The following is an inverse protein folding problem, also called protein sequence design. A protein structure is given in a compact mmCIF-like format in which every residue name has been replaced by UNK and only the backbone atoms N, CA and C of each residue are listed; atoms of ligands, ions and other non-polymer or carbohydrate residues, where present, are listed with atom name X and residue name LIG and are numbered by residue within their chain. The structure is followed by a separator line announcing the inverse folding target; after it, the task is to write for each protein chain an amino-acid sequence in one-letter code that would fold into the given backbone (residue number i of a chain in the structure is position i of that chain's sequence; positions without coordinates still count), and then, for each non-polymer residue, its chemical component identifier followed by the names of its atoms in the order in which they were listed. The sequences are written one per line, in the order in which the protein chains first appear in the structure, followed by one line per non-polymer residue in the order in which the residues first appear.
data_IF_184094934341
#
_entry.id   IF_184094934341
#
_cell.length_a   1.000
_cell.length_b   1.000
_cell.length_c   1.000
_cell.angle_alpha   90.00
_cell.angle_beta   90.00
_cell.angle_gamma   90.00
#
_symmetry.space_group_name_H-M   'P 1'
#
loop_
_entity.id
_entity.type
_entity.pdbx_description
1 polymer ?
#
# COMPACT_ATOMS: atom_id res chain seq x y z
N UNK A 1 -12.15 -12.85 -0.28
CA UNK A 1 -13.02 -12.78 -1.15
C UNK A 1 -14.42 -13.44 -0.21
N UNK A 2 -14.99 -13.12 -0.70
CA UNK A 2 -16.63 -14.23 -0.15
C UNK A 2 -16.82 -15.29 -0.33
N UNK A 3 -16.47 -16.61 0.18
CA UNK A 3 -16.74 -17.76 0.00
C UNK A 3 -18.56 -18.51 -1.07
N UNK A 4 -18.76 -19.31 -1.61
CA UNK A 4 -19.97 -19.76 -1.54
C UNK A 4 -21.22 -19.77 -0.18
N UNK A 5 -20.32 -19.68 0.95
CA UNK A 5 -21.41 -19.64 1.94
C UNK A 5 -21.34 -18.29 2.71
N UNK A 6 -20.37 -17.51 2.56
CA UNK A 6 -20.97 -15.96 2.80
C UNK A 6 -19.55 -15.74 3.81
N UNK A 7 -18.50 -16.14 3.99
CA UNK A 7 -17.52 -16.55 5.06
C UNK A 7 -16.54 -15.81 4.19
N UNK A 8 -15.55 -14.93 4.46
CA UNK A 8 -14.55 -14.33 4.10
C UNK A 8 -13.34 -15.36 4.14
N UNK A 9 -13.11 -15.71 2.48
CA UNK A 9 -11.99 -16.41 2.52
C UNK A 9 -10.54 -15.61 2.06
N UNK A 10 -9.41 -16.22 2.24
CA UNK A 10 -8.07 -15.36 1.82
C UNK A 10 -7.40 -16.66 0.71
N UNK A 11 -8.23 -15.80 -0.35
CA UNK A 11 -7.73 -17.26 -1.64
C UNK A 11 -6.02 -16.83 -2.00
N UNK A 12 -5.42 -17.89 -2.53
CA UNK A 12 -3.89 -17.26 -3.70
C UNK A 12 -4.48 -16.62 -4.75
N UNK A 13 -2.85 -15.97 -4.65
CA UNK A 13 -3.34 -14.98 -6.00
C UNK A 13 -3.58 -16.18 -7.19
N UNK A 14 -3.93 -15.03 -8.18
CA UNK A 14 -4.79 -16.16 -9.47
C UNK A 14 -3.18 -16.13 -10.28
N UNK A 15 -1.47 -15.89 -10.18
CA UNK A 15 -0.78 -16.41 -10.77
C UNK A 15 0.36 -15.76 -9.86
N UNK A 16 1.68 -17.01 -10.28
CA UNK A 16 2.75 -16.72 -10.02
C UNK A 16 3.78 -15.21 -9.59
N UNK A 17 3.01 -14.60 -10.52
CA UNK A 17 3.36 -12.90 -11.00
C UNK A 17 2.87 -12.01 -9.76
N UNK A 18 2.04 -12.69 -8.94
CA UNK A 18 1.62 -11.65 -8.20
C UNK A 18 1.90 -11.87 -6.87
N UNK A 19 2.75 -12.60 -6.50
CA UNK A 19 3.41 -12.88 -5.55
C UNK A 19 5.15 -12.03 -6.00
N UNK A 20 5.40 -11.21 -4.54
CA UNK A 20 6.54 -10.43 -4.64
C UNK A 20 7.49 -10.07 -3.56
N UNK A 21 8.65 -10.09 -3.74
CA UNK A 21 9.07 -9.26 -2.85
C UNK A 21 9.29 -7.96 -2.63
N UNK A 22 8.74 -6.74 -1.63
CA UNK A 22 8.76 -5.31 -1.41
C UNK A 22 10.33 -5.40 -0.30
N UNK A 23 11.34 -4.51 -0.84
CA UNK A 23 11.92 -3.88 0.38
C UNK A 23 11.56 -2.92 1.10
N UNK A 24 11.52 -2.92 1.88
CA UNK A 24 10.51 -1.52 3.53
C UNK A 24 12.24 -0.58 3.84
N UNK A 25 11.56 0.20 3.88
CA UNK A 25 13.00 0.88 4.80
C UNK A 25 12.71 1.47 5.97
N UNK A 26 14.00 2.07 7.00
CA UNK A 26 13.84 1.92 8.25
C UNK A 26 12.28 2.31 9.06
N UNK A 27 11.75 3.25 8.81
CA UNK A 27 10.96 4.03 8.93
C UNK A 27 9.38 2.96 9.10
N UNK A 28 9.47 2.64 7.77
CA UNK A 28 8.06 1.30 7.64
C UNK A 28 8.42 0.42 9.00
N UNK A 29 9.72 -0.37 9.29
CA UNK A 29 9.95 -1.29 10.03
C UNK A 29 10.08 -0.53 11.37
N UNK A 30 9.74 0.43 12.35
CA UNK A 30 10.00 1.25 13.00
C UNK A 30 8.23 0.60 13.37
N UNK A 31 7.61 1.32 12.33
CA UNK A 31 5.77 1.50 12.41
C UNK A 31 5.71 0.09 12.57
N UNK A 32 5.78 -1.20 12.53
CA UNK A 32 5.90 -2.36 12.14
C UNK A 32 5.85 -2.85 13.53
N UNK A 33 7.16 -2.58 13.97
CA UNK A 33 7.90 -3.14 15.48
C UNK A 33 6.79 -2.46 16.37
N UNK A 34 6.12 -1.40 16.29
CA UNK A 34 5.27 -0.81 16.83
C UNK A 34 4.11 -1.06 17.15
N UNK A 35 3.39 -1.60 15.75
CA UNK A 35 2.26 -2.10 16.06
C UNK A 35 2.39 -3.82 16.00
N UNK A 36 3.17 -4.07 15.99
CA UNK A 36 3.43 -5.66 16.52
C UNK A 36 3.59 -5.45 18.10
N UNK A 37 4.25 -4.57 18.68
CA UNK A 37 3.82 -4.60 20.37
C UNK A 37 2.52 -3.73 20.66
N UNK A 38 1.45 -3.13 20.23
CA UNK A 38 0.46 -3.02 20.22
C UNK A 38 -0.62 -4.07 20.63
N UNK A 39 -0.35 -4.68 19.16
CA UNK A 39 -1.01 -6.43 19.33
C UNK A 39 -0.98 -7.25 20.25
N UNK A 40 0.29 -7.22 20.82
CA UNK A 40 0.52 -8.07 21.92
C UNK A 40 -0.05 -7.46 23.22
N UNK A 41 0.58 -5.91 23.57
CA UNK A 41 -0.96 -5.50 24.85
C UNK A 41 -2.35 -5.34 24.53
N UNK A 42 -3.03 -5.64 23.45
CA UNK A 42 -3.96 -5.65 23.42
C UNK A 42 -4.95 -7.15 23.44
N UNK A 43 -3.62 -8.18 23.07
CA UNK A 43 -3.88 -9.53 23.37
C UNK A 43 -4.14 -10.03 25.09
N UNK A 44 -2.94 -9.48 25.79
CA UNK A 44 -3.46 -9.42 26.96
C UNK A 44 -4.24 -8.63 27.29
N UNK A 45 -4.62 -7.76 27.04
CA UNK A 45 -6.01 -6.92 27.45
C UNK A 45 -7.05 -7.83 27.82
N UNK A 46 -7.43 -8.28 26.37
CA UNK A 46 -9.03 -9.06 26.08
C UNK A 46 -8.94 -10.26 26.41
N UNK A 47 -7.57 -10.87 26.67
CA UNK A 47 -7.59 -12.12 27.43
C UNK A 47 -7.83 -13.30 26.44
N UNK A 48 -8.76 -14.09 26.89
CA UNK A 48 -9.68 -15.36 25.90
C UNK A 48 -10.82 -14.70 25.26
N UNK A 49 -11.05 -13.31 24.59
CA UNK A 49 -11.59 -12.50 24.22
C UNK A 49 -11.29 -12.19 22.84
N UNK A 50 -9.39 -12.34 22.86
CA UNK A 50 -8.88 -11.83 21.94
C UNK A 50 -8.93 -12.73 20.76
N UNK A 51 -8.65 -12.58 19.40
CA UNK A 51 -8.99 -13.58 18.45
C UNK A 51 -7.53 -13.57 17.96
N UNK A 52 -6.84 -14.54 18.24
CA UNK A 52 -5.53 -14.78 17.57
C UNK A 52 -5.16 -14.89 16.39
N UNK A 53 -4.52 -14.51 15.80
CA UNK A 53 -4.45 -14.48 13.90
C UNK A 53 -3.29 -14.38 13.71
N UNK A 54 -2.42 -14.40 12.33
CA UNK A 54 -0.86 -14.29 12.40
C UNK A 54 -1.25 -13.33 10.96
N UNK A 55 -2.82 -12.02 11.40
CA UNK A 55 -2.60 -10.78 10.30
C UNK A 55 -1.89 -9.75 11.01
N UNK A 56 -1.27 -9.01 10.19
CA UNK A 56 -0.58 -7.69 10.26
C UNK A 56 -1.31 -6.72 10.98
N UNK A 57 -2.75 -6.64 9.93
CA UNK A 57 -3.32 -5.11 10.31
C UNK A 57 -5.08 -6.34 10.81
N UNK A 58 -4.98 -5.62 12.22
CA UNK A 58 -6.16 -6.28 12.80
C UNK A 58 -6.87 -5.01 13.76
N UNK A 59 -7.82 -5.51 13.86
CA UNK A 59 -8.80 -4.47 15.53
C UNK A 59 -8.09 -4.30 16.55
N UNK A 60 -8.75 -3.84 17.75
CA UNK A 60 -7.99 -3.93 18.99
C UNK A 60 -8.18 -5.44 19.13
N UNK A 61 -9.30 -6.22 19.10
CA UNK A 61 -10.04 -7.46 19.66
C UNK A 61 -9.38 -8.43 18.72
N UNK A 62 -8.02 -8.15 17.87
CA UNK A 62 -7.21 -9.25 17.04
C UNK A 62 -7.87 -9.29 16.05
N UNK A 63 -9.81 -9.17 15.90
CA UNK A 63 -9.98 -9.99 14.27
C UNK A 63 -9.39 -9.07 13.30
N UNK A 64 -9.14 -9.35 11.93
CA UNK A 64 -9.07 -8.50 10.48
C UNK A 64 -10.33 -7.44 10.41
N UNK A 65 -9.46 -6.43 10.00
CA UNK A 65 -10.41 -5.35 9.36
C UNK A 65 -11.15 -6.09 8.07
N UNK A 66 -12.22 -6.01 7.72
CA UNK A 66 -13.06 -6.12 6.64
C UNK A 66 -12.27 -4.31 4.86
N UNK A 67 -12.19 -4.92 4.29
CA UNK A 67 -11.60 -3.46 3.25
C UNK A 67 -12.87 -2.61 3.41
N UNK A 68 -14.01 -2.80 3.82
CA UNK A 68 -15.16 -1.49 4.14
C UNK A 68 -14.68 -0.89 4.69
N UNK A 69 -14.10 -1.41 6.04
CA UNK A 69 -13.43 -0.70 6.80
C UNK A 69 -12.29 0.80 7.00
N UNK A 70 -11.54 -0.08 6.01
CA UNK A 70 -10.43 1.08 4.98
C UNK A 70 -11.19 1.86 4.38
N UNK A 71 -12.09 1.94 3.45
CA UNK A 71 -12.90 2.39 2.57
C UNK A 71 -13.71 3.64 3.70
N UNK A 72 -14.34 3.21 4.78
CA UNK A 72 -14.75 3.95 5.98
C UNK A 72 -13.80 4.90 6.34
N UNK A 73 -13.07 4.39 7.26
CA UNK A 73 -11.88 5.64 7.25
C UNK A 73 -11.18 6.40 6.68
N UNK A 74 -11.23 6.12 5.34
CA UNK A 74 -10.70 6.89 4.18
C UNK A 74 -11.24 8.19 3.94
N UNK A 75 -12.67 8.07 3.40
CA UNK A 75 -14.13 8.32 3.45
C UNK A 75 -14.13 9.47 4.66
N UNK A 76 -13.79 9.21 5.49
CA UNK A 76 -14.07 10.30 7.08
C UNK A 76 -13.14 11.16 7.08
N UNK A 77 -11.77 10.89 6.68
CA UNK A 77 -10.69 11.55 6.47
C UNK A 77 -10.71 12.26 5.33
N UNK A 78 -11.04 12.16 4.06
CA UNK A 78 -11.43 12.90 3.08
C UNK A 78 -12.08 13.94 3.32
N UNK A 79 -13.63 13.61 3.81
CA UNK A 79 -14.97 14.95 4.63
C UNK A 79 -13.83 16.10 5.49
N UNK A 80 -12.68 15.57 6.63
CA UNK A 80 -12.21 16.20 7.65
C UNK A 80 -10.88 17.46 6.37
N UNK A 81 -10.40 16.76 5.56
CA UNK A 81 -9.55 17.40 4.98
C UNK A 81 -9.67 18.22 3.51
N UNK A 82 -10.70 17.88 3.29
CA UNK A 82 -11.65 18.35 2.34
C UNK A 82 -10.96 17.73 0.80
N UNK A 83 -10.96 16.52 0.16
CA UNK A 83 -10.03 15.68 -0.43
C UNK A 83 -10.91 14.87 -0.91
N UNK A 84 -10.83 13.74 -2.31
CA UNK A 84 -11.47 13.22 -2.68
C UNK A 84 -10.12 11.96 -2.95
N UNK A 85 -9.65 11.55 -1.85
CA UNK A 85 -8.74 10.22 -2.17
C UNK A 85 -9.18 8.78 -1.83
N UNK A 86 -9.07 8.01 -3.22
CA UNK A 86 -9.03 6.40 -2.94
C UNK A 86 -7.86 5.57 -2.41
N UNK A 87 -8.70 4.61 -2.54
CA UNK A 87 -7.49 3.78 -1.40
C UNK A 87 -6.38 3.30 -2.57
N UNK A 88 -6.46 3.09 -3.61
CA UNK A 88 -5.79 2.89 -5.05
C UNK A 88 -5.13 4.15 -5.14
N UNK A 89 -5.52 5.64 -5.04
CA UNK A 89 -4.42 6.67 -5.12
C UNK A 89 -3.55 6.70 -4.30
N UNK A 90 -3.37 6.05 -3.24
CA UNK A 90 -1.73 5.76 -2.29
C UNK A 90 -0.85 5.27 -3.10
N UNK A 91 -1.91 4.20 -3.83
CA UNK A 91 -0.55 3.29 -4.64
C UNK A 91 -0.03 3.99 -5.67
N UNK A 92 -0.83 5.15 -6.72
CA UNK A 92 -0.47 6.32 -7.68
C UNK A 92 0.55 7.43 -6.77
N UNK A 93 0.43 7.78 -5.78
CA UNK A 93 1.24 8.66 -5.09
C UNK A 93 2.56 8.06 -5.00
N UNK A 94 2.31 6.83 -4.42
CA UNK A 94 4.05 6.19 -4.04
C UNK A 94 4.71 5.76 -5.09
N UNK A 95 3.94 5.74 -5.99
CA UNK A 95 4.61 5.54 -7.43
C UNK A 95 5.15 7.06 -7.97
N UNK A 96 4.58 8.10 -8.25
CA UNK A 96 5.02 9.50 -8.19
C UNK A 96 6.09 10.13 -7.40
N UNK A 97 6.18 10.05 -5.96
CA UNK A 97 6.86 10.40 -5.35
C UNK A 97 8.23 9.02 -5.46
N UNK A 98 8.09 8.17 -5.97
CA UNK A 98 9.63 7.31 -6.32
C UNK A 98 9.91 7.84 -7.43
N UNK A 99 9.04 8.50 -8.75
CA UNK A 99 9.56 8.79 -9.41
C UNK A 99 9.72 10.24 -9.80
N UNK A 100 9.56 10.99 -8.79
CA UNK A 100 9.96 12.43 -8.97
C UNK A 100 11.58 12.66 -7.92
N UNK A 101 11.59 11.44 -7.15
CA UNK A 101 12.97 11.10 -6.70
C UNK A 101 14.13 10.61 -7.25
N UNK A 102 13.40 10.32 -8.56
CA UNK A 102 14.52 9.92 -9.65
C UNK A 102 14.62 8.06 -9.51
N UNK A 103 13.66 7.22 -9.06
CA UNK A 103 14.04 5.84 -8.69
C UNK A 103 13.60 5.15 -10.77
N UNK A 104 14.43 4.61 -10.90
CA UNK A 104 13.82 3.91 -12.00
C UNK A 104 13.04 3.24 -12.66
N UNK A 105 12.04 3.88 -13.37
CA UNK A 105 10.33 3.38 -13.98
C UNK A 105 10.24 1.65 -14.17
N UNK A 106 11.74 0.69 -14.39
CA UNK A 106 11.32 -0.65 -14.56
C UNK A 106 11.87 -1.32 -12.83
N UNK A 107 12.06 -0.38 -12.49
CA UNK A 107 12.42 -0.78 -10.89
C UNK A 107 10.40 -0.74 -9.38
N UNK A 108 10.24 0.81 -10.05
CA UNK A 108 8.74 1.13 -9.74
C UNK A 108 7.56 -0.18 -10.43
N UNK A 109 7.63 -0.60 -11.86
CA UNK A 109 6.96 -1.53 -11.75
C UNK A 109 7.28 -2.67 -11.33
N UNK A 110 7.96 -3.42 -11.06
CA UNK A 110 8.77 -4.80 -10.63
C UNK A 110 7.99 -4.61 -9.02
N UNK A 111 8.38 -3.21 -8.54
CA UNK A 111 7.71 -3.27 -6.99
C UNK A 111 6.27 -3.21 -6.96
N UNK A 112 5.36 -2.50 -7.91
CA UNK A 112 3.77 -2.60 -8.04
C UNK A 112 3.62 -3.43 -8.47
N UNK A 113 4.14 -4.58 -9.51
CA UNK A 113 3.20 -5.69 -9.87
C UNK A 113 2.54 -5.36 -11.28
N UNK A 114 2.86 -4.30 -11.90
CA UNK A 114 2.51 -3.78 -13.16
C UNK A 114 2.42 -4.92 -14.38
N UNK A 115 1.86 -5.44 -15.19
CA UNK A 115 2.27 -6.51 -16.17
C UNK A 115 2.23 -5.77 -17.32
N UNK A 116 1.80 -4.44 -17.50
CA UNK A 116 1.72 -3.61 -18.67
C UNK A 116 2.75 -2.44 -18.58
N UNK A 117 3.56 -2.27 -19.16
CA UNK A 117 3.98 -0.86 -19.03
C UNK A 117 3.26 0.47 -19.32
N UNK A 118 2.35 0.47 -20.24
CA UNK A 118 1.14 1.27 -20.65
C UNK A 118 0.83 2.26 -19.51
N UNK A 119 -0.17 1.68 -18.27
CA UNK A 119 -0.63 2.06 -17.07
C UNK A 119 0.52 3.15 -16.22
N UNK A 120 1.63 2.81 -16.48
CA UNK A 120 2.89 3.90 -15.48
C UNK A 120 3.48 4.52 -16.67
N UNK A 121 3.62 5.06 -17.88
CA UNK A 121 3.77 5.94 -18.83
C UNK A 121 2.85 6.86 -19.21
N UNK A 122 1.81 6.68 -19.57
CA UNK A 122 0.61 7.39 -19.37
C UNK A 122 -0.10 8.54 -18.43
N UNK A 123 -0.03 7.78 -17.68
CA UNK A 123 -0.20 8.40 -16.10
C UNK A 123 0.70 9.17 -15.52
N UNK A 124 2.19 9.45 -15.92
CA UNK A 124 3.18 10.05 -15.47
C UNK A 124 3.97 10.46 -16.70
N UNK A 125 3.67 10.50 -17.60
CA UNK A 125 4.45 11.62 -18.95
C UNK A 125 4.33 12.92 -18.76
N UNK A 126 3.11 13.79 -18.29
CA UNK A 126 3.87 14.87 -17.37
C UNK A 126 4.70 14.89 -16.75
N UNK A 127 5.24 14.01 -15.78
CA UNK A 127 6.49 13.92 -14.45
C UNK A 127 7.57 13.63 -15.53
N UNK A 128 7.58 12.88 -16.51
CA UNK A 128 8.91 12.77 -17.31
C UNK A 128 9.11 13.76 -18.51
N UNK A 129 7.94 14.66 -18.58
CA UNK A 129 8.68 16.06 -19.69
C UNK A 129 9.26 16.50 -18.49
N UNK A 130 8.81 16.79 -16.93
CA UNK A 130 10.49 17.37 -16.03
C UNK A 130 10.88 16.53 -15.59
N UNK A 131 11.68 15.60 -15.95
CA UNK A 131 12.43 14.81 -15.72
C UNK A 131 13.31 15.03 -16.85
N UNK A 132 12.91 15.39 -18.24
CA UNK A 132 13.42 15.44 -19.22
C UNK A 132 14.46 16.60 -19.43
N UNK A 133 13.17 17.80 -18.89
CA UNK A 133 13.90 19.09 -18.87
C UNK A 133 15.20 19.20 -17.61
N UNK A 134 14.92 18.13 -16.41
CA UNK A 134 16.60 18.57 -15.88
C UNK A 134 17.73 17.34 -16.07
N UNK A 135 17.10 16.49 -17.20
CA UNK A 135 18.20 15.76 -17.87
C UNK A 135 19.07 16.63 -19.15
N UNK A 136 18.17 17.57 -19.61
CA UNK A 136 18.77 18.55 -20.09
C UNK A 136 19.59 20.03 -19.61
N UNK A 137 19.49 19.86 -18.42
CA UNK A 137 20.31 20.68 -17.55
C UNK A 137 21.79 20.09 -17.04
N UNK A 138 21.44 18.59 -16.89
CA UNK A 138 22.98 17.76 -16.72
C UNK A 138 23.74 17.52 -18.28
N UNK A 139 23.18 17.87 -18.92
CA UNK A 139 23.94 17.65 -19.92
C UNK A 139 24.83 19.00 -20.85
N UNK A 140 24.05 20.26 -19.54
CA UNK A 140 24.46 21.57 -20.23
C UNK A 140 25.80 21.82 -18.88
N UNK A 141 26.07 21.31 -18.00
CA UNK A 141 27.44 21.16 -17.42
C UNK A 141 28.66 20.39 -17.43
#
# INVERSE_FOLDING_TARGET
MIDHNGRWDIGTPKTASSYRDIKIGDTLISILKRHKTWQKQNKLKYGEFYFDSDFLCTKENGYFPSPTHVKYYLNKMNKQIGTDLHFHGLRHTHATLLLEQGAPIKDIQKRLGYKKTSLTLDTYSHLTEKISDKTVDIMNN
#
